data_IF_649794605060
#
_entry.id   IF_649794605060
#
_cell.length_a   1.000
_cell.length_b   1.000
_cell.length_c   1.000
_cell.angle_alpha   90.00
_cell.angle_beta   90.00
_cell.angle_gamma   90.00
#
_symmetry.space_group_name_H-M   'P 1'
#
loop_
_entity.id
_entity.type
_entity.pdbx_description
1 polymer ?
#
# COMPACT_ATOMS: atom_id res chain seq x y z
N UNK A 1 -12.06 -6.14 -20.62
CA UNK A 1 -12.12 -5.46 -19.36
C UNK A 1 -12.67 -6.73 -18.25
N UNK A 2 -11.56 -7.70 -17.83
CA UNK A 2 -11.50 -8.28 -16.13
C UNK A 2 -10.22 -8.56 -15.94
N UNK A 3 -8.89 -7.66 -15.52
CA UNK A 3 -7.73 -8.20 -14.99
C UNK A 3 -7.62 -7.60 -13.89
N UNK A 4 -8.42 -7.28 -13.63
CA UNK A 4 -8.39 -6.93 -11.75
C UNK A 4 -9.29 -8.35 -10.94
N UNK A 5 -10.17 -9.20 -11.61
CA UNK A 5 -10.78 -10.02 -11.07
C UNK A 5 -9.84 -11.20 -10.25
N UNK A 6 -9.57 -11.30 -8.48
CA UNK A 6 -9.04 -11.98 -8.12
C UNK A 6 -9.64 -13.05 -7.97
N UNK A 7 -9.32 -14.36 -8.36
CA UNK A 7 -9.83 -16.00 -8.44
C UNK A 7 -10.05 -16.20 -7.06
N UNK A 8 -10.03 -15.00 -5.93
CA UNK A 8 -10.31 -15.59 -4.52
C UNK A 8 -10.48 -14.25 -3.99
N UNK A 9 -11.29 -14.67 -2.72
CA UNK A 9 -11.85 -13.07 -2.05
C UNK A 9 -10.92 -12.50 -1.47
N UNK A 10 -10.87 -11.17 -1.88
CA UNK A 10 -9.90 -10.53 -0.96
C UNK A 10 -10.10 -10.36 0.11
N UNK A 11 -9.01 -10.36 0.61
CA UNK A 11 -8.53 -10.53 1.95
C UNK A 11 -7.34 -9.24 2.46
N UNK A 12 -7.14 -8.73 3.51
CA UNK A 12 -6.59 -7.22 3.68
C UNK A 12 -7.22 -6.32 4.22
N UNK A 13 -6.50 -5.40 4.09
CA UNK A 13 -7.11 -3.85 4.81
C UNK A 13 -6.17 -2.87 4.50
N UNK A 14 -6.57 -1.72 5.09
CA UNK A 14 -5.48 -0.75 4.78
C UNK A 14 -4.16 -0.70 5.33
N UNK A 15 -3.22 -0.38 4.42
CA UNK A 15 -2.05 -0.59 4.78
C UNK A 15 -1.57 0.91 4.57
N UNK A 16 -0.66 1.75 5.37
CA UNK A 16 -0.20 2.73 5.31
C UNK A 16 1.54 2.77 5.87
N UNK A 17 2.07 1.99 4.74
CA UNK A 17 3.77 1.87 4.75
C UNK A 17 4.37 3.01 4.58
N UNK A 18 3.91 3.99 4.33
CA UNK A 18 4.03 5.46 4.48
C UNK A 18 4.83 6.28 5.89
N UNK A 19 4.13 5.45 6.53
CA UNK A 19 4.16 5.58 8.07
C UNK A 19 5.46 5.07 8.98
N UNK A 20 6.19 4.22 8.44
CA UNK A 20 6.88 3.47 8.70
C UNK A 20 8.21 3.00 8.12
N UNK A 21 9.10 2.32 8.78
CA UNK A 21 10.66 2.44 8.01
C UNK A 21 10.51 0.84 6.96
N UNK A 22 11.53 1.08 6.52
CA UNK A 22 11.50 0.13 5.39
C UNK A 22 12.15 -1.58 6.30
N UNK A 23 12.16 -1.85 7.67
CA UNK A 23 12.38 -3.16 8.21
C UNK A 23 10.95 -3.52 8.91
N UNK A 24 10.49 -2.18 9.33
CA UNK A 24 9.11 -2.42 9.44
C UNK A 24 7.94 -3.42 8.11
N UNK A 25 8.32 -2.33 6.78
CA UNK A 25 7.64 -2.34 5.56
C UNK A 25 8.14 -3.97 5.30
N UNK A 26 9.55 -4.63 5.41
CA UNK A 26 9.87 -6.05 5.16
C UNK A 26 9.18 -6.71 6.23
N UNK A 27 9.00 -6.64 7.38
CA UNK A 27 8.33 -7.33 8.06
C UNK A 27 7.04 -7.31 8.40
N UNK A 28 6.53 -6.48 7.83
CA UNK A 28 4.74 -6.19 7.61
C UNK A 28 4.56 -7.54 5.86
N UNK A 29 5.16 -7.42 4.99
CA UNK A 29 5.44 -8.51 3.92
C UNK A 29 5.27 -10.29 4.71
N UNK A 30 6.25 -10.12 5.05
CA UNK A 30 6.23 -11.52 5.97
C UNK A 30 5.34 -11.91 6.34
N UNK A 31 4.89 -11.07 7.47
CA UNK A 31 3.72 -11.13 8.37
C UNK A 31 2.11 -11.46 7.66
N UNK A 32 2.05 -10.82 6.65
CA UNK A 32 1.10 -10.81 5.41
C UNK A 32 0.42 -11.99 4.63
N UNK A 33 2.11 -12.29 4.17
CA UNK A 33 1.89 -13.51 3.44
C UNK A 33 1.82 -14.78 4.25
N UNK A 34 2.33 -14.80 5.83
CA UNK A 34 1.95 -15.97 6.42
C UNK A 34 0.46 -16.05 6.53
N UNK A 35 -0.27 -14.59 7.15
CA UNK A 35 -1.56 -14.71 7.40
C UNK A 35 -2.60 -15.08 5.86
N UNK A 36 -1.87 -14.97 4.78
CA UNK A 36 -2.58 -15.22 3.34
C UNK A 36 -3.36 -13.63 3.16
N UNK A 37 -2.54 -12.61 3.27
CA UNK A 37 -3.37 -11.37 3.05
C UNK A 37 -2.95 -11.30 1.54
N UNK A 38 -4.04 -11.10 0.30
CA UNK A 38 -3.60 -11.37 -0.70
C UNK A 38 -3.97 -9.48 -1.53
N UNK A 39 -4.60 -8.35 -0.52
CA UNK A 39 -4.86 -6.86 -1.04
C UNK A 39 -4.66 -6.49 0.11
N UNK A 40 -4.79 -5.60 0.00
CA UNK A 40 -4.40 -4.07 0.80
C UNK A 40 -4.92 -2.72 -0.15
N UNK A 41 -5.24 -1.48 0.43
CA UNK A 41 -5.52 -0.29 0.52
C UNK A 41 -4.67 0.16 0.98
N UNK A 42 -3.51 1.07 0.31
CA UNK A 42 -2.71 2.08 0.01
C UNK A 42 -3.19 3.57 -0.36
N UNK A 43 -2.42 4.60 0.36
CA UNK A 43 -2.41 5.77 -0.01
C UNK A 43 -3.56 6.54 0.31
N UNK A 44 -4.46 5.58 0.93
CA UNK A 44 -6.00 6.47 1.44
C UNK A 44 -5.94 8.25 2.15
N UNK A 45 -4.96 8.04 3.19
CA UNK A 45 -4.58 9.62 3.56
C UNK A 45 -3.20 10.15 3.49
N UNK A 46 -2.59 9.78 1.96
CA UNK A 46 -1.28 9.93 2.17
C UNK A 46 -1.06 11.38 0.95
N UNK A 47 -2.43 12.19 0.89
CA UNK A 47 -1.95 13.51 -0.11
C UNK A 47 -1.18 14.54 0.35
N UNK A 48 -1.11 14.71 1.39
CA UNK A 48 0.40 16.11 1.75
C UNK A 48 2.18 15.39 1.48
N UNK A 49 1.83 13.67 0.96
CA UNK A 49 2.82 13.26 0.92
C UNK A 49 3.27 13.17 -0.58
N UNK A 50 2.02 12.87 -1.15
CA UNK A 50 1.58 12.94 -2.44
C UNK A 50 1.91 13.91 -3.57
N UNK A 51 1.47 15.28 -2.76
CA UNK A 51 1.85 16.73 -3.29
C UNK A 51 1.68 17.75 -2.06
N UNK A 52 2.90 17.71 -1.28
CA UNK A 52 3.40 18.33 -0.51
C UNK A 52 3.10 20.27 -0.65
N UNK A 53 3.09 20.36 -1.82
CA UNK A 53 2.76 21.80 -2.27
C UNK A 53 1.89 21.56 -3.77
N UNK A 54 1.36 22.73 -3.94
CA UNK A 54 0.37 23.17 -5.32
C UNK A 54 0.91 22.37 -6.72
N UNK A 55 2.16 22.39 -6.74
CA UNK A 55 3.11 22.23 -8.08
C UNK A 55 3.91 21.06 -7.92
N UNK A 56 4.24 20.55 -7.21
CA UNK A 56 4.63 19.52 -6.57
C UNK A 56 4.24 18.19 -6.75
N UNK A 57 4.40 17.00 -7.26
CA UNK A 57 4.24 15.62 -6.83
C UNK A 57 4.87 14.81 -6.89
N UNK A 58 4.99 14.18 -5.93
CA UNK A 58 5.97 13.18 -5.33
C UNK A 58 5.32 11.97 -5.22
N UNK A 59 5.30 11.04 -6.10
CA UNK A 59 4.71 9.77 -6.54
C UNK A 59 5.68 8.80 -5.97
N UNK A 60 7.30 8.78 -6.43
CA UNK A 60 7.90 7.88 -6.30
C UNK A 60 8.11 7.07 -5.23
N UNK A 61 7.64 7.17 -3.95
CA UNK A 61 7.03 6.52 -2.93
C UNK A 61 6.45 5.14 -2.74
N UNK A 62 5.55 5.21 -3.60
CA UNK A 62 4.42 4.30 -4.09
C UNK A 62 4.48 3.40 -5.04
N UNK A 63 6.03 3.14 -5.55
CA UNK A 63 6.16 2.07 -6.90
C UNK A 63 7.10 1.18 -6.14
#
# INVERSE_FOLDING_TARGET
MNEFLHDRIAYGGDWNPEQWDDQTIARDIELMTQAGVNLVTVAVFSWAKLQPDPDTFDAGWLT
#
